data_IF_368747423853
#
_entry.id   IF_368747423853
#
_cell.length_a   1.000
_cell.length_b   1.000
_cell.length_c   1.000
_cell.angle_alpha   90.00
_cell.angle_beta   90.00
_cell.angle_gamma   90.00
#
_symmetry.space_group_name_H-M   'P 1'
#
loop_
_entity.id
_entity.type
_entity.pdbx_description
1 polymer ?
#
# COMPACT_ATOMS: atom_id res chain seq x y z
N UNK A 1 1.95 11.47 13.19
CA UNK A 1 3.10 11.32 12.77
C UNK A 1 3.08 12.72 11.52
N UNK A 2 4.10 13.11 11.86
CA UNK A 2 4.44 14.03 10.17
C UNK A 2 4.52 13.28 8.99
N UNK A 3 4.83 13.95 7.87
CA UNK A 3 5.06 13.76 6.70
C UNK A 3 6.96 12.37 6.55
N UNK A 4 7.21 13.38 7.15
CA UNK A 4 8.94 13.07 7.16
C UNK A 4 8.78 11.83 7.57
N UNK A 5 8.42 12.15 9.24
CA UNK A 5 8.25 10.77 10.01
C UNK A 5 7.98 9.38 9.31
N UNK A 6 6.25 9.91 8.43
CA UNK A 6 6.19 8.58 7.45
C UNK A 6 6.72 7.83 6.89
N UNK A 7 7.55 9.11 5.44
CA UNK A 7 8.22 8.19 4.54
C UNK A 7 9.87 7.34 5.51
N UNK A 8 10.45 8.21 6.51
CA UNK A 8 11.37 7.52 6.94
C UNK A 8 10.78 6.36 7.78
N UNK A 9 9.75 5.69 8.09
CA UNK A 9 9.40 4.36 8.66
C UNK A 9 8.64 3.86 7.47
N UNK A 10 8.42 4.05 6.17
CA UNK A 10 8.20 3.29 4.61
C UNK A 10 9.20 3.33 4.37
N UNK A 11 10.33 4.00 3.97
CA UNK A 11 11.59 4.06 3.17
C UNK A 11 12.16 2.61 3.45
N UNK A 12 13.14 2.12 4.53
CA UNK A 12 13.35 1.45 5.14
C UNK A 12 12.74 -0.02 4.37
N UNK A 13 11.08 -0.07 4.82
CA UNK A 13 10.24 -1.48 4.98
C UNK A 13 9.82 -1.57 3.42
N UNK A 14 9.65 -0.76 2.29
CA UNK A 14 9.47 -0.97 1.34
C UNK A 14 10.17 -0.19 -0.07
N UNK A 15 11.13 0.84 0.30
CA UNK A 15 11.57 1.25 -0.60
C UNK A 15 12.34 1.04 -1.82
N UNK A 16 12.60 -0.29 -1.21
CA UNK A 16 14.11 -0.93 -2.28
C UNK A 16 13.04 -1.45 -3.22
N UNK A 17 11.73 -1.76 -3.91
CA UNK A 17 10.55 -2.27 -4.57
C UNK A 17 10.47 -0.76 -5.66
N UNK A 18 9.88 -0.79 -6.88
CA UNK A 18 9.69 0.18 -7.53
C UNK A 18 7.69 0.25 -6.58
N UNK A 19 7.08 -0.98 -6.74
CA UNK A 19 6.21 -0.75 -5.77
C UNK A 19 5.98 0.01 -5.02
N UNK A 20 7.20 -0.15 -3.66
CA UNK A 20 7.21 0.66 -2.77
C UNK A 20 7.46 2.16 -2.68
N UNK A 21 8.33 2.11 -3.53
CA UNK A 21 8.67 3.75 -3.94
C UNK A 21 7.57 4.85 -4.58
N UNK A 22 6.62 3.96 -5.15
CA UNK A 22 5.42 4.84 -6.09
C UNK A 22 4.46 4.60 -4.50
N UNK A 23 4.16 3.68 -3.74
CA UNK A 23 3.13 3.73 -2.97
C UNK A 23 3.92 5.02 -1.66
N UNK A 24 4.92 4.90 -1.62
CA UNK A 24 5.36 6.34 -0.56
C UNK A 24 5.31 7.58 -1.31
N UNK A 25 5.47 7.78 -2.48
CA UNK A 25 5.06 9.10 -3.16
C UNK A 25 3.52 8.95 -3.14
N UNK A 26 2.83 8.65 -3.56
CA UNK A 26 1.41 8.53 -3.38
C UNK A 26 0.63 8.61 -1.82
N UNK A 27 1.51 8.39 -1.30
CA UNK A 27 1.29 8.65 0.48
C UNK A 27 1.63 9.95 0.96
N UNK A 28 3.05 10.15 0.35
CA UNK A 28 3.37 11.58 0.75
C UNK A 28 2.59 12.47 -0.25
N UNK A 29 2.31 12.52 -1.20
CA UNK A 29 1.22 13.61 -1.82
C UNK A 29 -0.53 13.46 -1.52
N UNK A 30 -0.91 12.98 -0.81
CA UNK A 30 -2.43 12.67 -0.01
C UNK A 30 -1.91 12.60 1.92
N UNK A 31 -1.09 12.96 2.45
CA UNK A 31 -0.61 13.44 3.45
C UNK A 31 -1.29 13.54 4.49
N UNK A 32 -2.20 14.78 3.71
CA UNK A 32 -2.89 15.87 4.10
C UNK A 32 -4.35 15.66 4.47
N UNK A 33 -4.43 14.71 3.79
CA UNK A 33 -5.95 14.23 3.46
C UNK A 33 -6.69 13.83 4.43
N UNK A 34 -6.24 13.39 5.36
CA UNK A 34 -7.04 13.02 6.72
C UNK A 34 -7.91 14.03 7.40
N UNK A 35 -7.51 15.39 7.11
CA UNK A 35 -8.31 16.47 7.36
C UNK A 35 -9.26 17.37 6.31
N UNK A 36 -9.48 16.52 4.90
CA UNK A 36 -10.19 16.82 3.69
C UNK A 36 -11.52 15.30 3.60
N UNK A 37 -12.10 16.12 2.17
CA UNK A 37 -13.27 15.48 2.39
C UNK A 37 -13.53 14.12 2.55
N UNK A 38 -12.48 13.08 1.96
CA UNK A 38 -12.56 11.53 2.55
C UNK A 38 -12.15 11.52 3.87
N UNK A 39 -11.28 12.27 4.69
CA UNK A 39 -10.89 11.58 6.27
C UNK A 39 -10.00 10.41 6.40
N UNK A 40 -9.29 10.07 5.30
CA UNK A 40 -8.14 9.11 5.30
C UNK A 40 -7.33 9.38 5.19
N UNK A 41 -6.48 8.75 6.49
CA UNK A 41 -4.74 8.38 6.74
C UNK A 41 -3.85 7.59 5.88
N UNK A 42 -2.90 7.42 6.19
CA UNK A 42 -1.96 7.06 5.29
C UNK A 42 -2.13 5.21 5.68
N UNK A 43 -2.09 4.90 7.40
CA UNK A 43 -3.03 3.78 7.40
C UNK A 43 -4.02 3.05 6.45
N UNK A 44 -5.04 3.70 6.80
CA UNK A 44 -6.73 4.06 6.15
C UNK A 44 -6.44 3.14 4.73
N UNK A 45 -5.28 4.10 3.96
CA UNK A 45 -5.37 3.99 2.35
C UNK A 45 -4.46 2.69 2.29
N UNK A 46 -3.84 2.75 2.78
CA UNK A 46 -3.04 1.17 2.92
C UNK A 46 -3.83 -0.31 2.86
N UNK A 47 -4.83 -0.25 3.99
CA UNK A 47 -5.62 -0.84 4.43
C UNK A 47 -6.55 -1.30 3.41
N UNK A 48 -7.17 -0.02 2.62
CA UNK A 48 -8.15 -0.19 1.48
C UNK A 48 -7.90 -1.29 0.31
N UNK A 49 -6.40 -0.43 0.14
CA UNK A 49 -5.34 -1.20 -1.15
C UNK A 49 -5.27 -2.35 -1.47
N UNK A 50 -5.16 -2.92 0.51
CA UNK A 50 -4.61 -3.70 0.37
C UNK A 50 -6.01 -5.04 0.40
N UNK A 51 -7.04 -4.38 0.78
CA UNK A 51 -8.55 -4.79 0.73
C UNK A 51 -8.67 -5.59 -0.99
N UNK A 52 -8.62 -4.13 -1.44
CA UNK A 52 -8.89 -3.90 -3.14
C UNK A 52 -8.06 -5.42 -3.96
N UNK A 53 -6.62 -5.17 -3.52
CA UNK A 53 -5.73 -6.38 -4.14
C UNK A 53 -5.41 -8.12 -3.95
N UNK A 54 -5.96 -7.41 -2.64
CA UNK A 54 -6.60 -9.03 -2.00
C UNK A 54 -7.85 -9.77 -2.79
N UNK A 55 -8.72 -9.38 -2.99
CA UNK A 55 -10.01 -9.22 -4.08
C UNK A 55 -9.50 -9.59 -5.43
N UNK A 56 -8.55 -8.89 -5.93
CA UNK A 56 -8.15 -9.57 -7.21
C UNK A 56 -7.57 -10.45 -7.80
N UNK A 57 -6.40 -10.80 -6.77
CA UNK A 57 -5.46 -12.30 -6.42
C UNK A 57 -6.71 -13.02 -6.38
N UNK A 58 -7.59 -13.30 -5.60
CA UNK A 58 -7.99 -14.35 -5.29
C UNK A 58 -9.02 -14.65 -7.08
N UNK A 59 -9.51 -13.44 -7.46
CA UNK A 59 -9.95 -13.37 -8.65
C UNK A 59 -8.93 -13.77 -9.55
N UNK A 60 -7.82 -13.86 -9.79
CA UNK A 60 -7.35 -13.96 -11.01
C UNK A 60 -6.81 -15.34 -10.67
N UNK A 61 -6.77 -15.76 -9.54
CA UNK A 61 -6.43 -17.36 -9.31
C UNK A 61 -7.92 -18.30 -9.60
N UNK A 62 -8.78 -17.91 -9.70
CA UNK A 62 -10.17 -18.33 -9.37
C UNK A 62 -10.44 -18.64 -11.20
N UNK A 63 -9.99 -17.88 -12.08
CA UNK A 63 -9.80 -17.82 -13.72
C UNK A 63 -8.76 -17.98 -13.83
N UNK A 64 -7.96 -18.78 -12.89
CA UNK A 64 -6.52 -19.65 -13.05
C UNK A 64 -5.37 -18.31 -14.19
N UNK A 65 -5.55 -17.06 -13.98
CA UNK A 65 -4.68 -16.43 -14.46
C UNK A 65 -3.35 -16.17 -13.34
N UNK A 66 -2.63 -17.41 -13.66
CA UNK A 66 -1.91 -16.91 -12.53
C UNK A 66 -0.76 -16.07 -12.24
N UNK A 67 -0.17 -15.61 -13.27
CA UNK A 67 0.35 -14.42 -13.80
C UNK A 67 -0.22 -13.11 -13.15
N UNK A 68 -0.98 -12.91 -12.89
CA UNK A 68 -1.72 -12.11 -12.42
C UNK A 68 -1.78 -12.03 -11.24
N UNK A 69 -2.20 -12.93 -10.73
CA UNK A 69 -2.17 -13.51 -9.02
C UNK A 69 -1.31 -13.14 -8.26
N UNK A 70 0.05 -13.63 -8.80
CA UNK A 70 1.40 -13.37 -8.42
C UNK A 70 1.65 -11.94 -8.26
N UNK A 71 1.65 -11.34 -9.64
CA UNK A 71 1.32 -10.13 -9.40
C UNK A 71 0.81 -9.21 -8.34
N UNK A 72 -0.13 -9.34 -8.10
CA UNK A 72 -1.12 -9.24 -7.09
C UNK A 72 -0.54 -9.10 -5.64
N UNK A 73 -0.21 -10.44 -5.52
CA UNK A 73 0.01 -10.96 -4.34
C UNK A 73 1.41 -10.28 -3.72
N UNK A 74 2.24 -10.08 -5.03
CA UNK A 74 3.56 -9.30 -4.90
C UNK A 74 3.35 -7.91 -4.20
N UNK A 75 2.46 -7.02 -4.68
CA UNK A 75 1.94 -5.84 -4.08
C UNK A 75 1.38 -5.96 -2.67
N UNK A 76 0.44 -7.38 -2.34
CA UNK A 76 -0.24 -7.45 -1.30
C UNK A 76 1.03 -7.25 -0.44
N UNK A 77 2.47 -7.99 -0.24
CA UNK A 77 3.50 -8.00 0.49
C UNK A 77 4.04 -7.08 0.75
N UNK A 78 3.93 -6.13 -0.40
CA UNK A 78 4.51 -5.03 -0.19
C UNK A 78 3.70 -3.94 0.55
N UNK A 79 2.41 -3.71 0.69
CA UNK A 79 1.60 -3.34 1.57
C UNK A 79 1.16 -4.02 2.98
N UNK A 80 1.47 -5.02 3.36
CA UNK A 80 1.84 -5.70 4.77
C UNK A 80 2.60 -5.25 5.52
N UNK A 81 4.11 -5.14 4.56
CA UNK A 81 5.05 -4.51 5.27
C UNK A 81 4.92 -2.81 5.64
N UNK A 82 3.92 -2.00 4.51
CA UNK A 82 3.77 -0.81 5.02
C UNK A 82 2.88 -0.63 6.34
N UNK A 83 2.09 -1.52 6.34
CA UNK A 83 1.05 -1.58 7.49
C UNK A 83 1.74 -1.23 8.34
N UNK A 84 2.29 -2.69 8.59
CA UNK A 84 3.28 -3.20 9.84
C UNK A 84 3.86 -1.76 10.52
N UNK A 85 4.92 -0.76 9.11
CA UNK A 85 5.61 0.40 9.76
C UNK A 85 4.99 0.81 10.26
N UNK A 86 3.49 0.89 9.70
CA UNK A 86 2.99 2.56 10.32
C UNK A 86 1.82 2.27 11.62
N UNK A 87 1.83 0.69 12.25
CA UNK A 87 0.80 0.68 13.35
C UNK A 87 1.98 0.65 14.35
#
# INVERSE_FOLDING_TARGET
MTKDEMIAKLTPAIGDTAYGKALIEVLADTFDDADKKYGQDALDRIDDRLGFLKGWEKKHAAMGEDAKAAAEADKVAVLEKAQAALK
#
